data_IF_239418975998
#
_entry.id   IF_239418975998
#
_cell.length_a   1.000
_cell.length_b   1.000
_cell.length_c   1.000
_cell.angle_alpha   90.00
_cell.angle_beta   90.00
_cell.angle_gamma   90.00
#
_symmetry.space_group_name_H-M   'P 1'
#
loop_
_entity.id
_entity.type
_entity.pdbx_description
1 polymer ?
#
# COMPACT_ATOMS: atom_id res chain seq x y z
N UNK A 1 -4.93 -43.16 -9.39
CA UNK A 1 -5.36 -41.93 -9.86
C UNK A 1 -5.66 -41.19 -8.18
N UNK A 2 -4.68 -40.28 -8.19
CA UNK A 2 -4.45 -39.61 -6.97
C UNK A 2 -4.00 -38.47 -6.90
N UNK A 3 -5.09 -37.21 -6.07
CA UNK A 3 -5.05 -35.76 -5.82
C UNK A 3 -3.76 -36.25 -4.54
N UNK A 4 -2.94 -34.97 -4.38
CA UNK A 4 -1.92 -34.90 -3.11
C UNK A 4 -3.03 -33.41 -2.32
N UNK A 5 -2.86 -34.19 -1.35
CA UNK A 5 -2.79 -33.49 0.15
C UNK A 5 -1.65 -33.78 1.14
N UNK A 6 -1.14 -32.78 1.53
CA UNK A 6 -0.16 -32.74 2.84
C UNK A 6 1.50 -33.31 2.13
N UNK A 7 2.78 -32.85 3.09
CA UNK A 7 2.90 -32.62 3.81
C UNK A 7 4.44 -31.96 4.55
N UNK A 8 4.72 -31.15 5.18
CA UNK A 8 6.46 -30.98 5.93
C UNK A 8 6.95 -32.17 6.74
N UNK A 9 7.78 -32.92 6.22
CA UNK A 9 8.49 -33.72 7.57
C UNK A 9 9.76 -33.55 6.98
N UNK A 10 10.58 -33.29 7.67
CA UNK A 10 11.99 -33.78 7.94
C UNK A 10 12.86 -34.92 8.05
N UNK A 11 12.99 -35.96 6.89
CA UNK A 11 13.86 -36.77 7.62
C UNK A 11 15.91 -36.67 7.58
N UNK A 12 15.89 -37.28 9.09
CA UNK A 12 17.01 -37.50 9.50
C UNK A 12 17.63 -38.64 9.46
N UNK A 13 18.67 -39.22 8.63
CA UNK A 13 19.34 -40.34 9.07
C UNK A 13 20.46 -40.13 8.83
N UNK A 14 21.08 -40.41 10.14
CA UNK A 14 22.96 -40.77 10.75
C UNK A 14 23.14 -42.10 9.89
N UNK A 15 24.61 -41.59 9.20
CA UNK A 15 25.41 -42.61 8.46
C UNK A 15 26.94 -42.32 8.93
N UNK A 16 27.35 -42.64 9.72
CA UNK A 16 28.68 -42.72 10.20
C UNK A 16 29.66 -43.23 9.81
N UNK A 17 30.71 -43.06 8.68
CA UNK A 17 31.60 -43.59 7.90
C UNK A 17 32.91 -42.74 7.96
N UNK A 18 33.88 -43.05 9.08
CA UNK A 18 35.34 -42.79 8.60
C UNK A 18 35.95 -42.02 7.60
N UNK A 19 37.08 -41.30 8.03
CA UNK A 19 37.95 -40.08 7.24
C UNK A 19 39.29 -41.12 6.97
N UNK A 20 39.81 -41.22 6.12
CA UNK A 20 41.28 -41.69 5.82
C UNK A 20 41.57 -41.60 4.14
N UNK A 21 42.57 -40.48 4.19
CA UNK A 21 43.50 -40.54 3.17
C UNK A 21 44.17 -39.89 1.86
N UNK A 22 45.17 -39.44 1.59
CA UNK A 22 45.74 -38.51 0.38
C UNK A 22 45.95 -39.33 -0.60
N UNK A 23 45.70 -38.75 -1.90
CA UNK A 23 46.62 -38.95 -2.87
C UNK A 23 46.54 -37.58 -3.64
N UNK A 24 47.45 -36.82 -4.24
CA UNK A 24 48.03 -35.92 -4.73
C UNK A 24 48.47 -36.47 -6.03
N UNK A 25 47.33 -36.18 -6.98
CA UNK A 25 48.04 -35.22 -8.68
C UNK A 25 47.94 -34.63 -9.77
N UNK A 26 48.33 -33.46 -10.26
CA UNK A 26 48.36 -32.50 -11.04
C UNK A 26 47.93 -32.96 -12.40
N UNK A 27 46.71 -32.08 -13.18
CA UNK A 27 46.47 -32.10 -14.65
C UNK A 27 45.79 -30.54 -14.50
N UNK A 28 46.38 -29.52 -15.78
CA UNK A 28 45.22 -28.39 -15.42
C UNK A 28 44.37 -28.92 -16.95
N UNK A 29 43.15 -28.79 -16.77
CA UNK A 29 42.28 -28.85 -17.80
C UNK A 29 41.70 -27.50 -17.37
N UNK A 30 41.35 -26.86 -18.22
CA UNK A 30 40.74 -25.40 -18.52
C UNK A 30 38.89 -25.65 -18.61
N UNK A 31 38.62 -25.59 -17.04
CA UNK A 31 37.20 -25.70 -17.20
C UNK A 31 36.90 -24.09 -17.13
N UNK A 32 36.42 -23.70 -17.90
CA UNK A 32 34.92 -22.55 -18.06
C UNK A 32 34.10 -22.14 -16.54
N UNK A 33 34.89 -20.13 -16.32
CA UNK A 33 34.18 -20.02 -15.80
C UNK A 33 32.40 -20.64 -15.89
N UNK A 34 32.08 -21.31 -14.39
CA UNK A 34 30.23 -21.62 -14.72
C UNK A 34 30.26 -19.97 -14.43
N UNK A 35 29.30 -19.25 -15.58
CA UNK A 35 28.43 -18.20 -15.44
C UNK A 35 27.97 -19.03 -14.43
N UNK A 36 28.13 -18.28 -13.16
CA UNK A 36 27.64 -17.81 -11.75
C UNK A 36 25.40 -17.55 -13.01
N UNK A 37 24.59 -17.93 -13.10
CA UNK A 37 23.69 -18.06 -13.81
C UNK A 37 23.21 -16.35 -12.56
N UNK A 38 23.40 -15.28 -13.71
CA UNK A 38 22.67 -13.99 -12.62
C UNK A 38 21.48 -14.52 -12.21
N UNK A 39 21.24 -14.28 -10.71
CA UNK A 39 19.93 -14.44 -10.14
C UNK A 39 19.24 -13.78 -11.07
N UNK A 40 17.79 -14.21 -11.14
CA UNK A 40 17.01 -13.70 -12.18
C UNK A 40 16.38 -12.78 -11.29
N UNK A 41 15.86 -11.39 -12.29
CA UNK A 41 15.70 -10.44 -11.37
C UNK A 41 14.05 -9.61 -12.23
N UNK A 42 13.59 -8.67 -11.19
CA UNK A 42 12.61 -8.05 -11.96
C UNK A 42 12.82 -6.58 -12.06
N UNK A 43 12.41 -6.02 -12.86
CA UNK A 43 12.80 -4.23 -13.17
C UNK A 43 11.16 -3.69 -12.76
N UNK A 44 11.33 -2.96 -12.55
CA UNK A 44 10.12 -1.69 -12.08
C UNK A 44 10.18 -0.58 -12.50
N UNK A 45 9.82 0.10 -14.52
CA UNK A 45 10.18 1.29 -13.73
C UNK A 45 9.26 2.28 -13.50
N UNK A 46 9.57 3.33 -12.95
CA UNK A 46 8.35 4.64 -12.67
C UNK A 46 7.98 5.14 -13.53
N UNK A 47 7.41 5.82 -13.98
CA UNK A 47 7.11 6.97 -15.12
C UNK A 47 6.12 7.56 -14.34
N UNK A 48 6.39 9.26 -14.22
CA UNK A 48 5.58 9.89 -13.89
C UNK A 48 5.00 11.15 -15.07
N UNK A 49 3.71 10.91 -15.27
CA UNK A 49 3.27 11.31 -15.70
C UNK A 49 2.04 12.43 -15.52
N UNK A 50 2.58 12.82 -14.49
CA UNK A 50 1.45 13.88 -13.68
C UNK A 50 2.20 15.62 -13.99
N UNK A 51 1.90 16.25 -14.11
CA UNK A 51 2.04 17.83 -14.38
C UNK A 51 2.87 18.34 -13.08
N UNK A 52 3.42 17.44 -12.35
CA UNK A 52 4.03 17.98 -10.65
C UNK A 52 5.05 16.85 -10.72
N UNK A 53 6.17 17.27 -9.91
CA UNK A 53 7.20 16.40 -8.76
C UNK A 53 6.39 15.20 -8.27
N UNK A 54 6.49 14.28 -8.35
CA UNK A 54 5.92 12.84 -7.17
C UNK A 54 7.15 12.29 -6.45
N UNK A 55 6.77 12.56 -5.16
CA UNK A 55 7.85 11.43 -3.89
C UNK A 55 7.35 9.92 -3.71
N UNK A 56 7.74 9.26 -4.60
CA UNK A 56 7.52 7.63 -4.06
C UNK A 56 8.42 6.81 -2.62
N UNK A 57 7.65 6.08 -2.64
CA UNK A 57 8.60 4.98 -1.70
C UNK A 57 8.03 3.39 -1.87
N UNK A 58 9.33 2.72 -1.57
CA UNK A 58 9.16 1.57 -2.12
C UNK A 58 8.50 0.68 -0.69
N UNK A 59 8.10 -0.24 0.02
CA UNK A 59 7.63 -1.15 1.15
C UNK A 59 7.56 -2.81 0.66
N UNK A 60 8.15 -3.47 1.75
CA UNK A 60 8.27 -4.65 1.61
C UNK A 60 7.36 -5.22 2.32
N UNK A 61 6.37 -6.31 2.28
CA UNK A 61 5.38 -6.51 2.70
C UNK A 61 5.53 -7.69 4.39
N UNK A 62 4.82 -7.08 5.00
CA UNK A 62 4.68 -7.97 6.56
C UNK A 62 3.73 -9.61 6.07
N UNK A 63 4.82 -10.16 7.30
CA UNK A 63 4.22 -12.24 7.32
C UNK A 63 5.31 -12.89 6.77
N UNK A 64 6.73 -12.46 6.53
CA UNK A 64 7.68 -13.79 6.71
C UNK A 64 8.62 -13.48 8.18
N UNK A 65 8.90 -14.56 8.40
CA UNK A 65 10.01 -14.51 10.01
C UNK A 65 10.94 -13.72 9.42
N UNK A 66 11.02 -13.03 10.67
CA UNK A 66 12.28 -12.30 11.07
C UNK A 66 13.56 -11.74 10.00
N UNK A 67 13.50 -12.49 9.43
CA UNK A 67 14.99 -13.10 8.53
C UNK A 67 15.11 -12.90 7.28
N UNK A 68 13.92 -13.00 6.59
CA UNK A 68 13.50 -12.85 4.63
C UNK A 68 13.29 -10.99 4.51
N UNK A 69 14.81 -10.24 4.76
CA UNK A 69 15.00 -9.13 4.29
C UNK A 69 14.61 -8.95 2.97
N UNK A 70 13.37 -8.65 2.42
CA UNK A 70 12.77 -8.76 0.62
C UNK A 70 13.83 -6.96 0.75
N UNK A 71 15.14 -6.98 -0.13
CA UNK A 71 15.55 -5.81 0.21
C UNK A 71 14.91 -4.77 -0.93
N UNK A 72 14.78 -3.62 -0.26
CA UNK A 72 14.41 -2.42 -1.17
C UNK A 72 15.16 -1.72 -1.87
N UNK A 73 14.57 -1.68 -2.99
CA UNK A 73 15.78 -0.97 -4.15
C UNK A 73 16.39 0.32 -3.78
N UNK A 74 17.57 0.94 -4.06
CA UNK A 74 17.87 2.09 -3.90
C UNK A 74 17.03 3.24 -4.27
N UNK A 75 16.86 4.21 -3.66
CA UNK A 75 16.71 5.74 -4.78
C UNK A 75 16.95 5.84 -6.16
N UNK A 76 16.07 6.25 -6.90
CA UNK A 76 16.73 7.00 -8.18
C UNK A 76 17.84 8.48 -8.25
N UNK A 77 18.47 8.50 -9.13
CA UNK A 77 19.20 9.77 -9.26
C UNK A 77 18.60 10.96 -8.41
N UNK A 78 17.46 11.18 -7.65
CA UNK A 78 16.84 12.12 -7.83
C UNK A 78 16.50 12.20 -6.30
N UNK A 79 16.78 11.12 -5.71
CA UNK A 79 16.29 10.37 -4.55
C UNK A 79 15.09 9.62 -4.51
N UNK A 80 14.09 9.45 -3.84
CA UNK A 80 12.85 9.47 -3.70
C UNK A 80 11.82 10.41 -4.63
N UNK A 81 12.18 10.93 -5.59
CA UNK A 81 11.68 11.66 -6.25
C UNK A 81 11.40 11.46 -8.03
N UNK A 82 10.35 11.76 -8.53
CA UNK A 82 10.80 11.77 -9.77
C UNK A 82 9.85 13.14 -10.06
N UNK A 83 10.60 13.68 -11.15
CA UNK A 83 10.01 15.29 -11.76
C UNK A 83 9.08 14.65 -13.09
N UNK A 84 8.19 15.53 -13.12
CA UNK A 84 7.40 15.32 -15.08
C UNK A 84 8.13 14.90 -15.89
N UNK A 85 7.44 13.79 -16.50
CA UNK A 85 8.03 13.27 -17.73
C UNK A 85 8.92 12.19 -16.93
N UNK A 86 9.44 12.43 -16.09
CA UNK A 86 10.80 11.64 -15.67
C UNK A 86 10.47 9.65 -15.55
N UNK A 87 11.38 9.09 -15.76
CA UNK A 87 11.38 7.87 -15.54
C UNK A 87 12.84 7.11 -14.94
N UNK A 88 12.37 6.15 -14.21
CA UNK A 88 13.52 5.48 -13.28
C UNK A 88 13.28 4.02 -13.19
N UNK A 89 14.18 3.39 -13.37
CA UNK A 89 14.17 1.77 -13.10
C UNK A 89 14.75 1.13 -11.94
N UNK A 90 14.24 0.79 -11.31
CA UNK A 90 14.04 -0.55 -9.89
C UNK A 90 14.56 -2.05 -10.21
N UNK A 91 15.51 -2.16 -9.58
CA UNK A 91 15.55 -3.54 -9.94
C UNK A 91 15.19 -4.57 -8.56
N UNK A 92 14.62 -5.81 -8.68
CA UNK A 92 14.29 -6.33 -7.50
C UNK A 92 14.62 -7.77 -7.72
N UNK A 93 15.09 -8.22 -6.60
CA UNK A 93 14.67 -9.78 -6.62
C UNK A 93 14.05 -10.43 -7.05
N UNK A 94 13.91 -11.55 -7.56
CA UNK A 94 13.03 -12.48 -8.24
C UNK A 94 12.42 -13.45 -7.11
N UNK A 95 12.30 -13.16 -6.06
CA UNK A 95 11.55 -13.72 -4.70
C UNK A 95 11.44 -12.36 -4.01
N UNK A 96 10.44 -11.32 -4.05
CA UNK A 96 9.86 -10.46 -3.59
C UNK A 96 8.83 -9.94 -3.42
N UNK A 97 7.96 -9.18 -2.26
CA UNK A 97 6.46 -8.88 -2.14
C UNK A 97 6.82 -7.41 -1.08
N UNK A 98 5.83 -6.73 -1.91
CA UNK A 98 5.62 -5.41 -1.65
C UNK A 98 5.03 -4.49 -2.49
N UNK A 99 4.91 -3.54 -2.18
CA UNK A 99 4.54 -2.05 -2.66
C UNK A 99 5.02 -0.64 -2.91
N UNK A 100 4.67 0.03 -4.16
CA UNK A 100 4.93 1.24 -3.96
C UNK A 100 3.76 2.03 -3.48
N UNK A 101 3.80 3.58 -3.09
CA UNK A 101 2.97 4.71 -3.11
C UNK A 101 4.10 6.21 -3.79
N UNK A 102 2.74 6.85 -3.98
CA UNK A 102 3.61 7.80 -4.41
C UNK A 102 2.40 9.01 -3.54
N UNK A 103 2.69 10.56 -3.21
CA UNK A 103 2.80 11.51 -3.11
C UNK A 103 3.11 13.16 -3.41
N UNK A 104 2.43 14.39 -3.65
CA UNK A 104 2.95 15.53 -4.10
C UNK A 104 2.41 16.82 -2.78
N UNK A 105 3.17 17.35 -2.24
CA UNK A 105 3.04 18.85 -1.93
C UNK A 105 2.68 18.14 -0.11
N UNK A 106 1.35 18.81 0.45
CA UNK A 106 0.83 18.42 1.53
C UNK A 106 0.17 17.35 1.76
N UNK A 107 0.26 16.22 0.74
CA UNK A 107 -0.18 14.50 0.87
C UNK A 107 0.66 13.94 1.51
N UNK A 108 1.72 14.84 1.15
CA UNK A 108 3.42 14.24 1.78
C UNK A 108 3.60 14.54 3.75
N UNK A 109 2.86 15.38 4.12
CA UNK A 109 2.64 16.01 5.28
C UNK A 109 1.57 15.15 6.17
N UNK A 110 1.19 14.32 5.56
CA UNK A 110 -0.16 13.27 6.14
C UNK A 110 0.45 11.99 6.53
N UNK A 111 1.52 11.93 6.01
CA UNK A 111 2.32 10.78 6.07
C UNK A 111 3.88 11.33 6.58
N UNK A 112 3.96 10.27 7.84
CA UNK A 112 5.91 10.72 7.40
C UNK A 112 6.41 9.83 6.11
N UNK A 113 6.20 11.23 5.39
CA UNK A 113 6.05 10.37 3.41
C UNK A 113 7.48 11.98 3.49
N UNK A 114 8.23 11.38 4.09
CA UNK A 114 9.70 12.20 3.46
C UNK A 114 10.04 13.49 3.73
N UNK A 115 11.66 14.36 4.21
CA UNK A 115 12.75 13.45 4.18
C UNK A 115 12.83 12.60 5.57
N UNK A 116 14.31 12.06 5.48
CA UNK A 116 14.50 11.09 6.95
C UNK A 116 14.15 9.16 7.26
N UNK A 117 12.90 9.21 6.37
CA UNK A 117 12.29 7.73 7.01
C UNK A 117 10.76 8.12 6.33
N UNK A 118 10.98 7.73 5.04
CA UNK A 118 9.19 7.83 4.46
C UNK A 118 8.89 6.33 5.40
N UNK A 119 7.92 6.64 5.89
CA UNK A 119 7.03 5.24 6.28
C UNK A 119 6.10 4.89 5.14
N UNK A 120 5.51 3.97 4.66
CA UNK A 120 4.47 4.20 4.56
C UNK A 120 3.22 4.21 5.76
N UNK A 121 3.29 5.33 6.32
CA UNK A 121 2.50 5.60 7.24
C UNK A 121 0.90 5.32 7.07
N UNK A 122 0.54 4.15 7.43
CA UNK A 122 -1.02 4.33 7.58
C UNK A 122 -1.85 4.96 8.45
N UNK A 123 -1.60 6.66 7.75
CA UNK A 123 -2.36 7.58 8.27
C UNK A 123 -2.76 8.55 7.26
N UNK A 124 -2.01 8.65 5.88
CA UNK A 124 -2.36 8.80 4.44
C UNK A 124 -3.68 8.01 3.46
N UNK A 125 -4.29 8.71 2.70
CA UNK A 125 -4.52 7.89 1.67
C UNK A 125 -4.01 7.89 0.54
N UNK A 126 -4.04 6.89 0.20
CA UNK A 126 -2.61 6.01 -0.52
C UNK A 126 -2.80 4.72 -2.01
N UNK A 127 -2.97 5.27 -2.82
CA UNK A 127 -2.74 4.63 -4.17
C UNK A 127 -1.51 3.97 -4.59
N UNK A 128 -1.59 2.57 -4.06
CA UNK A 128 0.06 2.02 -4.72
C UNK A 128 -0.48 0.64 -5.55
N UNK A 129 0.81 0.53 -5.70
CA UNK A 129 1.09 -0.12 -6.95
C UNK A 129 1.42 -1.62 -5.83
N UNK A 130 1.22 -3.31 -5.88
CA UNK A 130 1.19 -4.09 -5.21
C UNK A 130 2.01 -5.90 -6.23
N UNK A 131 3.12 -6.05 -5.62
CA UNK A 131 3.40 -7.39 -6.26
C UNK A 131 3.74 -8.39 -5.54
N UNK A 132 3.41 -9.73 -5.77
CA UNK A 132 3.93 -10.60 -5.49
C UNK A 132 5.01 -11.43 -6.43
N UNK A 133 6.29 -11.39 -6.99
CA UNK A 133 7.26 -11.59 -8.15
C UNK A 133 7.72 -13.03 -7.34
N UNK A 134 7.22 -14.30 -7.80
CA UNK A 134 7.15 -15.31 -7.77
C UNK A 134 8.40 -16.27 -9.09
N UNK A 135 9.63 -16.69 -8.35
CA UNK A 135 10.47 -17.56 -8.65
C UNK A 135 9.95 -18.19 -10.25
N UNK A 136 10.81 -18.29 -11.03
CA UNK A 136 9.90 -19.66 -12.00
C UNK A 136 8.91 -19.87 -12.28
N UNK A 137 7.54 -18.78 -11.98
CA UNK A 137 6.49 -18.92 -11.70
C UNK A 137 5.54 -17.83 -12.10
N UNK A 138 4.21 -17.75 -11.96
CA UNK A 138 3.66 -16.55 -12.20
C UNK A 138 3.18 -15.38 -11.27
N UNK A 139 3.95 -14.01 -11.08
CA UNK A 139 3.71 -13.05 -10.56
C UNK A 139 2.35 -12.22 -10.56
N UNK A 140 1.91 -12.18 -9.07
CA UNK A 140 0.59 -11.74 -8.75
C UNK A 140 1.01 -9.72 -8.59
N UNK A 141 -0.28 -9.14 -9.18
CA UNK A 141 0.05 -7.72 -9.41
C UNK A 141 -1.31 -7.14 -9.19
N UNK A 142 -1.51 -6.13 -8.33
CA UNK A 142 -2.62 -5.14 -8.59
C UNK A 142 -2.48 -3.41 -8.72
N UNK A 143 -3.33 -2.65 -8.42
CA UNK A 143 -3.21 -1.49 -7.93
C UNK A 143 -4.43 -1.72 -6.49
N UNK A 144 -4.02 -1.26 -5.65
CA UNK A 144 -4.48 -1.23 -4.37
C UNK A 144 -5.13 0.26 -3.85
N UNK A 145 -6.64 0.54 -3.50
CA UNK A 145 -7.53 1.77 -2.89
C UNK A 145 -8.00 1.38 -1.85
N UNK A 146 -7.41 0.39 -0.90
CA UNK A 146 -7.77 -0.05 0.17
C UNK A 146 -7.67 0.87 1.78
N UNK A 147 -6.55 1.69 1.67
CA UNK A 147 -6.06 2.67 2.33
C UNK A 147 -6.43 3.87 1.52
N UNK A 148 -7.27 4.35 0.63
CA UNK A 148 -7.53 5.68 0.30
C UNK A 148 -7.19 5.81 -1.51
N UNK A 149 -7.43 7.27 -1.32
CA UNK A 149 -6.71 7.31 -2.76
C UNK A 149 -6.05 8.77 -3.04
N UNK A 150 -4.66 9.12 -3.77
CA UNK A 150 -4.43 10.26 -3.81
C UNK A 150 -3.85 10.32 -5.00
N UNK A 151 -3.16 9.73 -5.96
CA UNK A 151 -2.40 10.14 -7.38
C UNK A 151 -2.76 8.51 -7.87
N UNK A 152 -3.81 8.95 -9.40
CA UNK A 152 -4.06 8.11 -10.06
C UNK A 152 -2.97 7.19 -10.40
N UNK A 153 -2.93 5.90 -10.58
CA UNK A 153 -1.95 4.80 -10.67
C UNK A 153 -1.89 3.73 -11.67
N UNK A 154 -1.28 3.48 -12.96
CA UNK A 154 -1.57 2.05 -13.92
C UNK A 154 0.03 1.62 -13.58
N UNK A 155 -0.31 -0.02 -13.66
CA UNK A 155 0.40 -0.98 -13.86
C UNK A 155 0.69 -1.83 -15.05
N UNK A 156 1.70 -1.64 -15.57
CA UNK A 156 1.39 -2.31 -17.06
C UNK A 156 2.98 -3.43 -17.40
N UNK A 157 2.66 -4.54 -17.55
CA UNK A 157 3.53 -5.35 -17.96
C UNK A 157 4.36 -5.51 -19.26
N UNK A 158 5.35 -5.26 -19.08
CA UNK A 158 6.43 -4.76 -20.67
C UNK A 158 6.75 -5.90 -21.19
N UNK A 159 6.52 -5.74 -22.64
CA UNK A 159 6.74 -7.19 -23.09
C UNK A 159 5.91 -8.32 -23.38
N UNK A 160 5.01 -8.30 -22.30
CA UNK A 160 3.52 -9.76 -22.09
C UNK A 160 2.89 -8.83 -23.15
N UNK A 161 2.71 -10.33 -24.01
CA UNK A 161 1.08 -10.32 -24.87
C UNK A 161 -0.55 -10.09 -23.76
N UNK A 162 -1.16 -8.44 -24.09
CA UNK A 162 -2.23 -8.42 -23.12
C UNK A 162 -3.45 -9.46 -23.75
N UNK A 163 -3.72 -10.66 -22.91
CA UNK A 163 -5.04 -11.65 -23.28
C UNK A 163 -6.15 -10.68 -23.49
N UNK A 164 -6.75 -10.44 -24.34
CA UNK A 164 -8.27 -9.73 -24.74
C UNK A 164 -9.23 -10.55 -24.10
N UNK A 165 -9.16 -11.73 -23.89
CA UNK A 165 -10.14 -12.28 -23.79
C UNK A 165 -10.30 -12.87 -22.03
N UNK A 166 -8.67 -12.53 -21.08
CA UNK A 166 -8.61 -12.71 -20.03
C UNK A 166 -8.01 -11.33 -19.87
N UNK A 167 -8.88 -10.38 -19.44
CA UNK A 167 -7.94 -9.43 -18.70
C UNK A 167 -7.34 -9.31 -17.75
N UNK A 168 -7.28 -10.20 -16.92
CA UNK A 168 -6.89 -10.42 -15.34
C UNK A 168 -4.93 -10.72 -15.89
N UNK A 169 -5.10 -12.01 -17.07
CA UNK A 169 -3.94 -12.54 -17.56
C UNK A 169 -2.91 -11.18 -18.52
N UNK A 170 -1.65 -11.26 -17.73
CA UNK A 170 -0.92 -9.53 -18.34
C UNK A 170 -1.67 -8.52 -18.40
N UNK A 171 -2.60 -8.82 -17.68
CA UNK A 171 -3.07 -7.32 -17.97
C UNK A 171 -3.14 -5.60 -16.94
N UNK A 172 -3.43 -4.12 -17.34
CA UNK A 172 -2.77 -3.44 -16.75
C UNK A 172 -4.31 -2.84 -15.91
N UNK A 173 -3.75 -3.11 -14.11
CA UNK A 173 -5.14 -2.44 -13.31
C UNK A 173 -4.74 -0.56 -13.65
N UNK A 174 -5.75 0.01 -13.39
CA UNK A 174 -5.72 1.33 -13.25
C UNK A 174 -5.70 2.10 -14.88
N UNK A 175 -5.77 1.19 -15.81
CA UNK A 175 -5.75 2.04 -16.83
C UNK A 175 -7.19 2.63 -17.20
N UNK A 176 -7.12 3.63 -18.14
CA UNK A 176 -8.33 4.55 -18.46
C UNK A 176 -8.70 3.97 -19.75
N UNK A 177 -8.16 3.09 -20.63
CA UNK A 177 -8.84 2.68 -21.44
C UNK A 177 -9.91 1.82 -21.30
N UNK A 178 -10.99 2.05 -22.00
CA UNK A 178 -11.52 0.92 -21.92
C UNK A 178 -11.13 -0.48 -22.67
N UNK A 179 -11.60 -1.73 -22.49
CA UNK A 179 -11.55 -3.21 -23.42
C UNK A 179 -12.62 -3.31 -23.74
N UNK A 180 -12.40 -4.13 -24.88
CA UNK A 180 -13.84 -4.92 -25.42
C UNK A 180 -14.64 -5.42 -24.22
N UNK A 181 -14.23 -5.89 -23.38
CA UNK A 181 -14.85 -6.38 -22.12
C UNK A 181 -15.40 -5.42 -20.56
N UNK A 182 -15.42 -4.19 -20.92
CA UNK A 182 -15.50 -3.68 -20.01
C UNK A 182 -14.34 -1.70 -20.03
N UNK A 183 -15.18 -0.90 -18.73
CA UNK A 183 -14.82 0.46 -18.84
C UNK A 183 -13.57 0.43 -18.14
N UNK A 184 -12.82 1.39 -18.75
CA UNK A 184 -11.04 1.85 -17.80
C UNK A 184 -11.40 2.67 -16.73
N UNK A 185 -10.74 2.84 -16.10
CA UNK A 185 -10.79 3.57 -14.78
C UNK A 185 -10.80 4.86 -14.98
N UNK A 186 -12.34 5.74 -14.36
CA UNK A 186 -12.14 7.64 -14.63
C UNK A 186 -11.02 8.02 -13.62
N UNK A 187 -10.25 7.40 -12.65
CA UNK A 187 -9.77 8.29 -11.44
C UNK A 187 -10.38 9.31 -10.87
N UNK A 188 -11.81 9.89 -11.12
CA UNK A 188 -13.06 10.67 -10.90
C UNK A 188 -13.32 10.49 -9.59
N UNK A 189 -13.15 10.32 -8.47
CA UNK A 189 -13.58 9.72 -7.35
C UNK A 189 -15.12 10.93 -6.65
N UNK A 190 -14.42 11.51 -7.03
CA UNK A 190 -15.25 13.36 -6.36
C UNK A 190 -16.61 12.99 -7.12
N UNK A 191 -16.85 12.26 -8.52
CA UNK A 191 -17.97 12.47 -9.08
C UNK A 191 -18.95 11.20 -8.79
N UNK A 192 -18.38 10.30 -7.78
CA UNK A 192 -19.16 9.31 -7.64
C UNK A 192 -19.30 9.11 -5.51
N UNK A 193 -19.02 10.55 -5.54
CA UNK A 193 -18.10 10.77 -3.83
C UNK A 193 -18.67 12.28 -3.55
N UNK A 194 -19.61 12.16 -2.83
CA UNK A 194 -20.10 13.86 -2.75
C UNK A 194 -19.38 14.30 -1.40
N UNK A 195 -19.84 13.04 -0.35
CA UNK A 195 -19.77 13.00 1.54
C UNK A 195 -18.58 13.36 1.56
N UNK A 196 -18.46 14.45 2.44
CA UNK A 196 -16.85 15.41 3.06
C UNK A 196 -16.64 14.60 3.61
N UNK A 197 -17.13 13.38 4.59
CA UNK A 197 -16.54 12.50 5.49
C UNK A 197 -15.22 11.16 4.89
N UNK A 198 -15.41 11.44 2.97
CA UNK A 198 -14.25 10.82 2.42
C UNK A 198 -13.45 11.73 1.96
N UNK A 199 -13.23 12.65 2.06
CA UNK A 199 -12.16 13.66 2.00
C UNK A 199 -11.42 14.15 2.57
N UNK A 200 -10.01 13.62 1.86
CA UNK A 200 -8.69 13.86 2.54
C UNK A 200 -8.12 15.36 2.26
N UNK A 201 -7.59 16.33 3.75
CA UNK A 201 -7.64 17.46 2.72
C UNK A 201 -6.52 18.25 3.47
N UNK A 202 -5.23 18.67 2.63
CA UNK A 202 -4.47 19.41 3.34
C UNK A 202 -4.25 20.85 3.09
N UNK A 203 -3.13 21.88 3.46
CA UNK A 203 -3.01 23.27 3.22
C UNK A 203 -4.70 24.03 3.71
N UNK A 204 -4.59 25.19 2.89
CA UNK A 204 -6.01 25.56 3.14
C UNK A 204 -5.62 26.93 5.00
N UNK A 205 -6.99 27.13 5.27
CA UNK A 205 -7.31 27.87 5.98
C UNK A 205 -6.79 27.07 7.90
N UNK A 206 -7.01 25.20 7.65
CA UNK A 206 -6.91 25.03 8.43
C UNK A 206 -8.08 25.07 9.83
N UNK A 207 -9.09 25.58 9.11
CA UNK A 207 -10.44 26.12 10.39
C UNK A 207 -10.69 24.85 10.55
N UNK A 208 -11.47 24.37 11.49
CA UNK A 208 -11.93 23.63 12.22
C UNK A 208 -13.88 23.21 11.93
N UNK A 209 -14.12 21.91 10.68
CA UNK A 209 -15.25 21.94 10.14
C UNK A 209 -16.30 20.76 10.54
N UNK A 210 -17.46 21.14 10.77
CA UNK A 210 -18.15 19.50 10.92
C UNK A 210 -19.24 19.47 9.48
N UNK A 211 -19.25 20.41 8.59
CA UNK A 211 -19.90 20.05 7.29
C UNK A 211 -19.41 20.50 6.20
N UNK A 212 -19.97 19.79 5.04
CA UNK A 212 -19.94 20.28 3.54
C UNK A 212 -19.92 21.61 3.62
N UNK A 213 -20.65 22.54 4.17
CA UNK A 213 -20.51 24.14 3.87
C UNK A 213 -19.76 24.94 4.60
N UNK A 214 -19.06 23.94 6.03
CA UNK A 214 -18.20 24.90 7.02
C UNK A 214 -17.02 25.44 6.33
N UNK A 215 -16.45 25.00 5.02
CA UNK A 215 -15.65 26.14 4.68
C UNK A 215 -16.16 26.60 3.48
N UNK A 216 -14.73 27.66 3.30
CA UNK A 216 -14.87 28.79 1.82
C UNK A 216 -13.76 29.39 1.40
N UNK A 217 -14.26 29.89 0.29
CA UNK A 217 -12.49 30.00 -0.51
C UNK A 217 -12.27 29.06 -1.67
N UNK A 218 -12.89 28.25 -1.84
CA UNK A 218 -13.14 26.55 -2.66
C UNK A 218 -12.51 25.88 -1.81
N UNK A 219 -12.38 25.88 -0.57
CA UNK A 219 -11.89 24.66 0.68
C UNK A 219 -13.10 23.75 0.75
N UNK A 220 -12.69 22.60 0.97
CA UNK A 220 -13.73 21.72 1.62
C UNK A 220 -13.53 20.79 2.83
N UNK A 221 -14.37 20.68 3.64
CA UNK A 221 -14.31 19.94 4.90
C UNK A 221 -13.88 18.42 4.48
N UNK A 222 -12.91 18.13 5.47
CA UNK A 222 -12.23 16.42 5.23
C UNK A 222 -11.59 16.28 6.24
N UNK A 223 -11.36 14.87 6.24
CA UNK A 223 -10.35 14.35 7.24
C UNK A 223 -8.86 14.82 7.10
N UNK A 224 -8.12 15.54 8.08
CA UNK A 224 -6.63 15.63 7.71
C UNK A 224 -5.90 14.79 9.12
N UNK A 225 -4.71 14.25 9.51
CA UNK A 225 -4.09 13.17 10.45
C UNK A 225 -3.43 14.71 11.16
N UNK A 226 -3.41 14.36 12.00
CA UNK A 226 -2.62 15.28 13.21
C UNK A 226 -1.75 14.30 13.64
N UNK A 227 -0.59 14.49 13.59
CA UNK A 227 0.58 13.56 14.50
C UNK A 227 0.41 13.79 16.38
N UNK A 228 0.04 12.72 16.83
CA UNK A 228 -0.20 12.62 18.42
C UNK A 228 -1.81 12.54 18.57
N UNK A 229 -2.43 13.17 17.93
CA UNK A 229 -3.88 13.45 18.11
C UNK A 229 -4.71 12.33 17.52
N UNK A 230 -4.35 11.67 16.03
CA UNK A 230 -5.58 11.05 15.35
C UNK A 230 -5.52 11.83 13.82
N UNK A 231 -6.96 11.74 13.60
CA UNK A 231 -7.78 12.10 12.60
C UNK A 231 -8.47 13.01 12.88
N UNK A 232 -8.58 14.28 12.25
CA UNK A 232 -9.50 15.79 13.04
C UNK A 232 -10.25 15.96 11.43
N UNK A 233 -11.54 17.21 11.61
CA UNK A 233 -12.37 17.52 10.33
C UNK A 233 -11.59 19.16 10.22
N UNK A 234 -11.41 19.56 9.25
CA UNK A 234 -10.55 20.67 9.20
C UNK A 234 -11.13 21.16 7.27
N UNK A 235 -10.75 22.95 6.87
CA UNK A 235 -10.91 22.78 5.98
C UNK A 235 -9.84 23.16 5.29
N UNK A 236 -9.79 22.71 3.79
CA UNK A 236 -8.29 22.60 2.84
C UNK A 236 -8.57 22.39 1.69
N UNK A 237 -7.66 21.69 1.60
CA UNK A 237 -7.44 21.73 -0.25
C UNK A 237 -7.32 20.28 -0.44
N UNK A 238 -8.19 19.69 -1.12
CA UNK A 238 -8.98 17.94 -1.10
C UNK A 238 -7.27 17.46 -2.11
N UNK A 239 -6.53 16.24 -1.47
CA UNK A 239 -5.41 15.63 -2.29
C UNK A 239 -5.94 14.63 -2.38
N UNK A 240 -7.15 13.81 -2.12
CA UNK A 240 -7.41 12.74 -2.02
C UNK A 240 -8.45 12.06 -1.52
N UNK A 241 -8.91 10.64 -0.94
CA UNK A 241 -9.97 10.09 -0.54
C UNK A 241 -9.46 9.15 0.54
N UNK A 242 -10.29 9.26 1.97
CA UNK A 242 -9.80 7.91 2.98
C UNK A 242 -11.03 7.12 2.50
N UNK A 243 -10.96 5.92 2.31
CA UNK A 243 -11.37 4.44 2.91
C UNK A 243 -11.99 4.80 4.11
N UNK A 244 -13.40 4.22 4.40
CA UNK A 244 -13.95 3.95 5.80
C UNK A 244 -13.26 2.79 6.58
N UNK A 245 -12.36 2.26 5.79
CA UNK A 245 -11.51 1.53 6.20
C UNK A 245 -10.02 1.93 6.87
N UNK A 246 -9.67 2.81 6.19
CA UNK A 246 -8.48 3.51 6.53
C UNK A 246 -8.61 4.64 8.07
N UNK A 247 -10.13 5.11 7.63
CA UNK A 247 -10.63 5.81 8.90
C UNK A 247 -10.95 5.58 10.08
N UNK A 248 -11.24 4.06 10.35
CA UNK A 248 -11.93 3.43 11.43
C UNK A 248 -10.39 2.25 11.70
N UNK A 249 -9.24 2.46 10.97
CA UNK A 249 -7.86 2.02 11.54
C UNK A 249 -7.37 3.32 12.43
N UNK A 250 -7.76 4.82 12.04
CA UNK A 250 -6.74 5.67 12.27
C UNK A 250 -7.73 6.45 13.64
N UNK A 251 -8.89 6.13 13.93
CA UNK A 251 -9.96 6.83 14.44
C UNK A 251 -11.16 5.78 14.59
N UNK A 252 -10.81 4.55 15.49
CA UNK A 252 -11.39 3.51 15.53
C UNK A 252 -12.73 4.02 16.37
N UNK A 253 -12.97 5.03 17.15
CA UNK A 253 -14.52 5.22 17.45
C UNK A 253 -14.92 6.68 16.45
N UNK A 254 -14.64 6.33 15.48
CA UNK A 254 -15.31 7.11 14.58
C UNK A 254 -16.77 6.88 14.31
N UNK A 255 -18.03 7.72 14.05
CA UNK A 255 -18.97 7.69 14.37
C UNK A 255 -19.79 7.73 13.46
N UNK A 256 -19.11 8.52 12.24
CA UNK A 256 -20.10 8.06 10.60
C UNK A 256 -19.86 7.10 10.61
N UNK A 257 -18.50 6.37 9.94
CA UNK A 257 -18.25 5.35 9.61
C UNK A 257 -19.22 3.76 10.60
N UNK A 258 -19.20 4.27 11.61
CA UNK A 258 -19.76 3.88 12.79
C UNK A 258 -18.81 2.77 12.90
N UNK A 259 -17.50 2.60 13.73
CA UNK A 259 -16.40 1.76 13.64
C UNK A 259 -16.28 0.90 14.84
N UNK A 260 -16.56 1.78 15.69
CA UNK A 260 -16.88 0.75 16.78
C UNK A 260 -17.93 0.02 17.36
N UNK A 261 -19.38 0.63 16.58
CA UNK A 261 -20.56 -0.33 16.51
C UNK A 261 -20.32 -1.63 16.48
N UNK A 262 -21.35 -2.87 16.80
CA UNK A 262 -21.63 -3.40 17.12
C UNK A 262 -21.69 -4.13 15.44
N UNK A 263 -20.51 -5.07 14.91
CA UNK A 263 -21.69 -5.66 13.62
C UNK A 263 -22.55 -6.30 13.33
N UNK A 264 -23.31 -6.95 14.84
CA UNK A 264 -24.02 -7.67 14.63
C UNK A 264 -23.88 -9.64 14.55
N UNK A 265 -23.35 -9.54 15.16
CA UNK A 265 -22.49 -10.66 15.34
C UNK A 265 -22.91 -10.97 16.97
N UNK A 266 -22.86 -12.08 17.26
CA UNK A 266 -22.82 -12.78 18.57
C UNK A 266 -21.39 -13.00 19.02
N UNK A 267 -20.45 -12.60 18.62
CA UNK A 267 -19.39 -12.75 19.41
C UNK A 267 -18.65 -11.22 19.48
N UNK A 268 -19.07 -10.37 19.77
CA UNK A 268 -18.72 -9.09 20.07
C UNK A 268 -17.79 -7.87 19.48
N UNK A 269 -17.75 -8.56 18.03
CA UNK A 269 -17.18 -7.62 16.86
C UNK A 269 -17.66 -6.38 16.38
N UNK A 270 -16.69 -5.66 16.42
CA UNK A 270 -17.14 -4.40 15.08
C UNK A 270 -17.05 -4.00 14.07
N UNK A 271 -17.73 -2.75 13.29
CA UNK A 271 -17.71 -2.84 11.66
C UNK A 271 -16.12 -2.54 11.20
N UNK A 272 -15.44 -1.83 11.87
CA UNK A 272 -13.62 -1.84 11.84
C UNK A 272 -13.04 -3.27 11.73
N UNK A 273 -13.75 -3.71 12.68
CA UNK A 273 -12.82 -5.56 12.07
C UNK A 273 -13.48 -6.42 10.78
N UNK A 274 -14.40 -5.83 10.56
CA UNK A 274 -14.81 -6.36 9.09
C UNK A 274 -14.37 -5.53 7.93
N UNK A 275 -14.01 -4.59 7.82
CA UNK A 275 -13.15 -3.10 7.12
C UNK A 275 -12.14 -4.48 6.84
N UNK A 276 -11.22 -4.71 7.97
CA UNK A 276 -9.92 -5.11 8.19
C UNK A 276 -10.26 -6.69 7.77
N UNK A 277 -11.09 -7.45 8.23
CA UNK A 277 -10.74 -9.01 7.43
C UNK A 277 -10.18 -9.56 8.76
N UNK A 278 -10.44 -9.03 10.00
CA UNK A 278 -9.64 -9.32 10.96
C UNK A 278 -10.46 -10.39 12.24
N UNK A 279 -9.76 -11.00 13.03
CA UNK A 279 -10.83 -11.86 13.70
C UNK A 279 -11.60 -12.91 13.24
N UNK A 280 -12.87 -13.51 14.14
CA UNK A 280 -13.49 -14.75 12.94
C UNK A 280 -13.79 -14.38 11.50
N UNK A 281 -13.46 -13.13 10.97
CA UNK A 281 -14.27 -12.63 10.06
C UNK A 281 -12.19 -12.41 8.90
N UNK A 282 -12.22 -13.95 9.06
CA UNK A 282 -10.58 -13.45 8.02
C UNK A 282 -11.00 -14.73 7.06
N UNK A 283 -11.88 -15.34 6.48
CA UNK A 283 -12.48 -16.13 5.27
C UNK A 283 -13.17 -15.23 4.46
N UNK A 284 -12.83 -15.82 3.26
CA UNK A 284 -12.84 -14.83 2.15
C UNK A 284 -14.47 -15.76 1.40
N UNK A 285 -15.39 -15.01 1.22
CA UNK A 285 -16.82 -15.56 0.89
C UNK A 285 -16.64 -16.53 -0.87
N UNK A 286 -16.03 -16.01 -1.53
CA UNK A 286 -15.21 -16.74 -2.80
C UNK A 286 -15.19 -17.89 -3.05
N UNK A 287 -14.19 -18.61 -1.79
CA UNK A 287 -13.76 -20.01 -1.73
C UNK A 287 -14.63 -21.29 -1.16
N UNK A 288 -14.68 -22.15 -1.67
CA UNK A 288 -15.80 -23.13 -1.14
C UNK A 288 -15.42 -23.53 0.19
N UNK A 289 -14.43 -23.58 0.42
CA UNK A 289 -14.44 -24.03 2.23
C UNK A 289 -14.96 -23.05 3.18
N UNK A 290 -15.58 -22.09 2.44
CA UNK A 290 -16.50 -20.65 3.59
C UNK A 290 -17.44 -21.62 3.60
N UNK A 291 -18.36 -22.02 2.65
CA UNK A 291 -19.71 -22.45 2.68
C UNK A 291 -19.94 -23.77 3.99
N UNK A 292 -20.58 -22.51 4.92
CA UNK A 292 -21.24 -23.66 6.30
C UNK A 292 -21.15 -22.83 7.11
N UNK A 293 -20.10 -21.41 7.15
CA UNK A 293 -19.95 -20.19 8.06
C UNK A 293 -20.79 -19.58 8.12
N UNK A 294 -21.96 -19.63 7.91
CA UNK A 294 -23.15 -18.36 7.86
C UNK A 294 -22.54 -17.50 8.62
N UNK A 295 -22.56 -15.80 8.56
CA UNK A 295 -22.20 -15.11 9.09
C UNK A 295 -20.50 -15.28 9.59
N UNK A 296 -19.51 -15.43 9.03
CA UNK A 296 -18.23 -15.32 9.31
C UNK A 296 -17.67 -15.25 8.00
N UNK A 297 -17.47 -14.42 7.01
CA UNK A 297 -16.91 -14.60 5.65
C UNK A 297 -16.72 -12.91 5.77
N UNK A 298 -15.64 -12.24 5.25
CA UNK A 298 -15.24 -10.89 4.82
C UNK A 298 -15.52 -10.96 3.38
N UNK A 299 -15.84 -9.85 2.90
CA UNK A 299 -15.80 -9.89 1.23
C UNK A 299 -16.78 -10.43 0.54
N UNK A 300 -16.91 -11.17 -0.48
CA UNK A 300 -18.06 -11.65 -1.63
C UNK A 300 -18.97 -10.81 -2.10
N UNK A 301 -18.19 -9.37 -2.77
CA UNK A 301 -18.95 -8.29 -2.75
C UNK A 301 -18.68 -8.63 -4.76
N UNK A 302 -20.57 -9.25 -5.57
CA UNK A 302 -20.75 -9.44 -6.70
C UNK A 302 -20.56 -8.08 -7.22
N UNK A 303 -19.65 -7.14 -7.53
CA UNK A 303 -19.90 -5.96 -8.45
C UNK A 303 -21.16 -5.67 -9.58
N UNK A 304 -21.69 -6.50 -10.28
CA UNK A 304 -22.33 -6.67 -11.32
C UNK A 304 -23.75 -6.15 -10.90
N UNK A 305 -24.24 -6.84 -9.41
CA UNK A 305 -25.40 -6.67 -8.69
C UNK A 305 -25.15 -5.25 -8.08
N UNK A 306 -24.31 -4.42 -8.22
CA UNK A 306 -24.41 -3.48 -7.57
C UNK A 306 -24.16 -2.10 -8.35
N UNK A 307 -24.16 -2.59 -9.73
CA UNK A 307 -24.06 -1.30 -10.73
C UNK A 307 -22.80 -1.68 -11.45
N UNK A 308 -22.32 -1.95 -11.31
CA UNK A 308 -20.61 -1.48 -11.19
C UNK A 308 -19.97 -2.69 -12.23
N UNK A 309 -19.43 -2.42 -13.83
CA UNK A 309 -19.39 -3.00 -14.68
C UNK A 309 -17.61 -3.07 -14.40
N UNK A 310 -17.27 -4.47 -13.96
CA UNK A 310 -15.70 -5.30 -13.91
C UNK A 310 -15.80 -5.91 -15.00
N UNK A 311 -14.52 -5.85 -15.27
CA UNK A 311 -13.93 -6.97 -16.29
C UNK A 311 -14.47 -7.94 -16.46
N UNK A 312 -15.23 -8.66 -17.20
CA UNK A 312 -16.08 -9.70 -17.28
C UNK A 312 -14.73 -11.02 -17.83
N UNK A 313 -14.92 -12.07 -17.06
CA UNK A 313 -13.90 -13.24 -17.55
C UNK A 313 -14.60 -14.24 -16.95
N UNK A 314 -15.06 -15.61 -17.19
CA UNK A 314 -15.08 -17.03 -16.94
C UNK A 314 -14.66 -16.76 -14.92
N UNK A 315 -13.60 -16.59 -14.98
CA UNK A 315 -13.05 -16.58 -13.97
C UNK A 315 -13.16 -15.19 -12.54
N UNK A 316 -13.67 -14.41 -12.99
CA UNK A 316 -14.55 -13.83 -12.10
C UNK A 316 -15.52 -14.52 -11.30
N UNK A 317 -14.81 -15.32 -10.15
CA UNK A 317 -16.07 -15.79 -9.13
C UNK A 317 -16.90 -15.03 -8.68
N UNK A 318 -18.08 -15.58 -8.90
CA UNK A 318 -18.98 -15.22 -7.88
C UNK A 318 -19.26 -15.18 -6.80
N UNK A 319 -19.29 -14.23 -6.40
CA UNK A 319 -19.84 -14.97 -4.36
C UNK A 319 -20.53 -16.47 -4.34
N UNK A 320 -19.49 -17.12 -3.54
CA UNK A 320 -20.28 -18.49 -3.35
C UNK A 320 -21.03 -18.58 -1.79
N UNK A 321 -20.59 -17.84 -1.05
CA UNK A 321 -20.97 -17.55 0.27
C UNK A 321 -21.18 -15.96 0.44
N UNK A 322 -22.66 -15.33 0.78
CA UNK A 322 -22.87 -13.92 0.82
C UNK A 322 -23.02 -13.73 2.68
N UNK A 323 -22.44 -12.53 3.04
CA UNK A 323 -22.48 -12.24 4.30
C UNK A 323 -23.57 -11.09 4.38
N UNK A 324 -24.96 -11.21 4.40
CA UNK A 324 -26.24 -10.21 4.59
C UNK A 324 -25.13 -8.68 5.70
N UNK A 325 -24.49 -8.98 6.20
CA UNK A 325 -24.05 -7.85 7.57
C UNK A 325 -22.64 -6.61 6.75
N UNK A 326 -21.55 -7.71 5.67
CA UNK A 326 -21.22 -7.26 5.08
C UNK A 326 -21.41 -6.32 3.63
N UNK A 327 -22.82 -6.91 3.47
CA UNK A 327 -23.48 -6.65 2.14
C UNK A 327 -24.33 -5.02 2.58
N UNK A 328 -24.73 -4.88 3.93
CA UNK A 328 -25.46 -3.37 4.45
C UNK A 328 -24.42 -2.63 4.91
N UNK A 329 -23.18 -3.26 5.42
CA UNK A 329 -22.90 -2.40 6.60
C UNK A 329 -21.01 -1.36 6.04
N UNK A 330 -20.94 -2.87 5.33
CA UNK A 330 -19.29 -2.58 4.20
C UNK A 330 -19.43 -2.40 2.93
N UNK A 331 -20.09 -2.53 2.28
CA UNK A 331 -20.09 -2.64 0.55
C UNK A 331 -20.41 -1.50 -0.14
N UNK A 332 -21.35 -1.26 0.46
CA UNK A 332 -22.30 0.86 0.12
C UNK A 332 -20.63 1.67 0.24
N UNK A 333 -20.10 1.06 1.12
CA UNK A 333 -18.58 2.21 1.28
C UNK A 333 -17.39 2.19 0.45
N UNK A 334 -17.64 1.08 -0.14
CA UNK A 334 -16.79 0.48 -1.66
C UNK A 334 -17.31 0.89 -3.23
N UNK A 335 -18.21 1.32 -3.09
CA UNK A 335 -18.67 1.08 -4.26
C UNK A 335 -18.00 2.67 -4.91
N UNK A 336 -18.12 3.98 -4.93
CA UNK A 336 -17.41 4.44 -5.02
C UNK A 336 -15.94 4.58 -5.92
N UNK A 337 -15.00 3.70 -4.88
CA UNK A 337 -13.82 3.27 -5.39
C UNK A 337 -13.96 2.40 -6.52
N UNK A 338 -15.09 1.31 -6.71
CA UNK A 338 -14.93 0.61 -7.93
C UNK A 338 -15.97 1.66 -8.96
N UNK A 339 -16.47 2.31 -8.97
CA UNK A 339 -17.05 2.98 -10.00
C UNK A 339 -15.88 3.74 -10.60
N UNK A 340 -15.44 4.47 -9.69
CA UNK A 340 -13.85 5.61 -10.47
C UNK A 340 -12.91 4.58 -11.10
N UNK A 341 -12.78 3.13 -10.33
CA UNK A 341 -11.75 2.38 -11.53
C UNK A 341 -12.45 1.12 -10.60
N UNK A 342 -12.68 0.25 -11.79
CA UNK A 342 -13.21 -1.22 -11.95
C UNK A 342 -12.45 -2.42 -11.30
N UNK A 343 -10.99 -1.89 -11.22
CA UNK A 343 -9.81 -2.56 -11.64
C UNK A 343 -8.72 -2.79 -10.38
N UNK A 344 -9.33 -1.54 -9.17
CA UNK A 344 -8.15 -1.72 -8.26
C UNK A 344 -8.93 -2.43 -6.90
N UNK A 345 -8.02 -2.95 -6.11
CA UNK A 345 -8.36 -3.66 -4.77
C UNK A 345 -8.55 -2.53 -3.68
N UNK A 346 -9.87 -3.30 -3.61
CA UNK A 346 -10.61 -2.03 -2.71
C UNK A 346 -10.73 -2.62 -1.35
N UNK A 347 -10.80 -3.76 -1.38
CA UNK A 347 -11.04 -4.74 0.44
C UNK A 347 -10.64 -5.98 0.20
N UNK A 348 -9.85 -6.46 1.67
CA UNK A 348 -9.18 -7.84 1.29
C UNK A 348 -10.16 -8.58 1.22
N UNK A 349 -9.49 -9.58 0.08
CA UNK A 349 -10.42 -10.50 -0.18
C UNK A 349 -11.23 -9.51 -1.77
N UNK A 350 -10.75 -8.88 -2.67
CA UNK A 350 -11.20 -7.94 -3.61
C UNK A 350 -10.29 -8.92 -4.80
N UNK A 351 -9.69 -10.04 -4.92
CA UNK A 351 -8.77 -10.72 -5.51
C UNK A 351 -9.45 -10.48 -7.12
N UNK A 352 -10.89 -11.42 -7.01
CA UNK A 352 -11.61 -11.97 -8.42
C UNK A 352 -11.68 -11.03 -9.26
N UNK A 353 -11.84 -9.91 -9.00
CA UNK A 353 -12.00 -8.51 -9.62
C UNK A 353 -10.73 -7.43 -9.99
N UNK A 354 -9.80 -7.57 -9.63
CA UNK A 354 -8.73 -6.56 -8.89
C UNK A 354 -7.37 -7.25 -8.87
N UNK A 355 -7.14 -8.86 -8.61
CA UNK A 355 -5.86 -9.10 -8.95
C UNK A 355 -5.29 -9.64 -10.28
N UNK A 356 -4.02 -9.29 -10.54
CA UNK A 356 -3.90 -9.57 -12.22
C UNK A 356 -2.44 -10.60 -11.89
N UNK A 357 -2.30 -11.41 -12.69
CA UNK A 357 -1.38 -12.51 -12.91
C UNK A 357 -0.64 -12.21 -14.23
N UNK A 358 0.18 -12.53 -14.51
CA UNK A 358 1.43 -12.49 -15.47
C UNK A 358 2.65 -13.64 -15.47
N UNK A 359 2.70 -14.72 -16.47
CA UNK A 359 3.75 -15.66 -16.24
C UNK A 359 4.85 -15.06 -17.02
N UNK A 360 6.54 -15.22 -15.60
CA UNK A 360 7.73 -15.14 -15.98
C UNK A 360 7.68 -13.62 -16.89
N UNK A 361 6.86 -12.75 -16.43
CA UNK A 361 7.32 -11.41 -16.63
C UNK A 361 8.70 -10.83 -15.92
N UNK A 362 9.45 -9.87 -16.65
CA UNK A 362 11.18 -9.63 -16.37
C UNK A 362 10.82 -7.71 -16.12
N UNK A 363 9.88 -7.12 -16.62
CA UNK A 363 9.80 -5.56 -16.59
C UNK A 363 8.10 -5.32 -16.43
N UNK A 364 7.69 -4.58 -15.04
CA UNK A 364 6.45 -3.84 -15.13
C UNK A 364 6.75 -2.30 -15.20
N UNK A 365 5.99 -1.55 -15.73
CA UNK A 365 5.91 -0.05 -15.55
C UNK A 365 4.70 0.34 -14.62
N UNK A 366 4.86 1.53 -13.10
CA UNK A 366 3.99 2.18 -12.87
C UNK A 366 4.28 3.38 -13.45
N UNK A 367 2.92 3.94 -14.06
CA UNK A 367 2.49 5.12 -14.49
C UNK A 367 1.87 5.98 -13.54
N UNK A 368 2.20 7.06 -12.91
CA UNK A 368 1.61 8.00 -12.00
C UNK A 368 0.56 9.04 -13.30
N UNK A 369 -0.48 9.16 -12.94
CA UNK A 369 -1.40 10.52 -13.68
C UNK A 369 -1.27 9.61 -14.91
N UNK A 370 -2.27 8.33 -15.26
CA UNK A 370 -1.76 7.46 -16.68
C UNK A 370 -2.64 8.99 -17.77
N UNK A 371 -3.63 9.96 -17.29
CA UNK A 371 -4.47 10.52 -17.87
C UNK A 371 -3.57 11.84 -18.52
N UNK A 372 -2.78 11.99 -18.01
CA UNK A 372 -1.59 12.63 -18.26
C UNK A 372 -2.47 14.40 -17.37
N UNK A 373 -3.44 14.60 -16.72
CA UNK A 373 -3.50 15.64 -16.53
C UNK A 373 -2.69 15.41 -14.80
N UNK A 374 -2.90 16.55 -14.67
CA UNK A 374 -2.41 18.18 -12.99
C UNK A 374 -3.70 17.43 -12.68
N UNK A 375 -3.55 16.82 -11.46
CA UNK A 375 -5.21 16.53 -10.21
C UNK A 375 -6.09 17.80 -10.55
N UNK A 376 -6.98 17.52 -10.39
CA UNK A 376 -8.02 18.92 -10.34
C UNK A 376 -7.74 19.52 -9.12
N UNK A 377 -7.34 18.70 -8.52
CA UNK A 377 -6.65 20.22 -7.10
C UNK A 377 -6.25 21.22 -7.18
N UNK A 378 -6.56 22.45 -7.18
CA UNK A 378 -6.09 23.78 -7.31
C UNK A 378 -4.37 23.37 -7.00
N UNK A 379 -3.83 23.55 -7.86
CA UNK A 379 -2.29 24.48 -7.38
C UNK A 379 -2.56 24.99 -6.77
N UNK A 380 -1.40 25.02 -5.61
CA UNK A 380 -1.50 25.77 -4.52
C UNK A 380 -0.85 26.97 -5.05
N UNK A 381 -1.66 28.19 -5.48
CA UNK A 381 -1.03 29.92 -5.62
C UNK A 381 -0.30 30.03 -4.50
N UNK A 382 1.15 30.26 -5.40
CA UNK A 382 2.17 30.87 -4.60
C UNK A 382 2.45 31.74 -4.00
N UNK A 383 1.84 31.25 -2.59
CA UNK A 383 1.27 32.38 -0.91
C UNK A 383 3.08 33.15 -1.51
N UNK A 384 2.51 34.70 -1.10
CA UNK A 384 3.22 35.64 -0.77
C UNK A 384 4.67 35.07 -0.25
N UNK A 385 5.89 35.12 -0.83
CA UNK A 385 6.97 34.74 -0.63
C UNK A 385 6.82 35.19 0.88
N UNK A 386 7.94 34.21 1.81
CA UNK A 386 7.36 34.28 3.55
C UNK A 386 8.24 36.03 3.52
N UNK A 387 7.73 36.80 4.07
CA UNK A 387 8.36 37.93 4.76
C UNK A 387 9.43 38.08 5.38
N UNK A 388 10.57 38.41 5.07
CA UNK A 388 11.88 38.08 6.22
C UNK A 388 11.52 37.94 7.88
N UNK A 389 11.48 36.67 8.27
CA UNK A 389 11.35 36.26 10.11
C UNK A 389 12.56 37.19 9.85
N UNK A 390 12.30 38.31 11.34
CA UNK A 390 13.30 38.69 11.84
C UNK A 390 14.76 37.59 12.34
N UNK A 391 16.03 37.92 12.11
CA UNK A 391 17.19 37.46 11.79
C UNK A 391 16.96 36.77 13.59
N UNK A 392 16.93 35.57 13.88
CA UNK A 392 16.74 34.56 15.09
C UNK A 392 18.48 34.56 15.29
N UNK A 393 19.03 35.29 16.79
CA UNK A 393 20.37 35.16 16.82
C UNK A 393 20.49 33.35 17.14
N UNK A 394 21.41 32.84 16.81
CA UNK A 394 21.86 31.18 16.57
C UNK A 394 21.98 31.37 18.30
N UNK A 395 21.13 30.05 18.64
CA UNK A 395 21.26 29.58 20.01
C UNK A 395 21.86 28.38 19.95
N UNK A 396 23.43 28.44 21.00
CA UNK A 396 24.14 27.99 20.97
C UNK A 396 24.25 26.20 21.07
N UNK A 397 25.32 25.78 19.84
CA UNK A 397 25.36 24.58 19.37
C UNK A 397 25.48 23.78 20.44
N UNK A 398 25.10 22.38 20.83
CA UNK A 398 25.00 21.56 21.50
C UNK A 398 26.25 20.64 20.54
N UNK A 399 27.46 20.44 21.92
CA UNK A 399 28.51 19.81 22.28
C UNK A 399 28.41 17.75 22.01
N UNK A 400 29.04 17.57 21.57
CA UNK A 400 29.38 15.83 20.84
C UNK A 400 29.23 14.91 21.99
N UNK A 401 28.51 13.92 22.09
CA UNK A 401 28.49 12.46 22.35
C UNK A 401 27.91 12.24 23.51
N UNK A 402 26.67 12.36 24.27
CA UNK A 402 25.99 11.47 25.31
C UNK A 402 25.54 10.40 24.48
N UNK A 403 25.56 8.67 24.93
CA UNK A 403 25.00 7.87 24.59
C UNK A 403 23.58 7.81 25.23
N UNK A 404 22.81 7.29 24.89
CA UNK A 404 21.24 7.11 25.46
C UNK A 404 21.12 5.43 25.44
N UNK A 405 20.14 5.46 26.49
CA UNK A 405 20.01 4.31 26.64
C UNK A 405 18.26 4.02 27.25
N UNK A 406 17.75 3.07 27.10
CA UNK A 406 16.58 2.30 26.93
C UNK A 406 16.11 1.82 28.46
N UNK A 407 15.53 2.65 29.29
CA UNK A 407 15.07 2.06 30.23
C UNK A 407 13.60 2.19 30.67
N UNK A 408 12.76 0.98 29.49
CA UNK A 408 11.50 0.25 29.40
C UNK A 408 12.31 -1.35 29.54
N UNK A 409 11.09 -2.01 30.16
CA UNK A 409 10.83 -3.22 29.88
C UNK A 409 10.64 -4.24 28.85
N UNK A 410 10.76 -3.50 27.26
CA UNK A 410 10.96 -4.34 26.59
C UNK A 410 12.27 -5.54 26.33
N UNK A 411 11.63 -6.70 25.70
CA UNK A 411 13.41 -7.69 25.11
C UNK A 411 13.94 -7.35 24.12
N UNK A 412 13.19 -6.47 23.36
CA UNK A 412 14.31 -6.13 22.53
C UNK A 412 15.31 -4.61 23.02
N UNK A 413 15.96 -4.63 24.17
CA UNK A 413 16.74 -4.08 24.66
C UNK A 413 17.62 -2.81 23.92
N UNK A 414 18.55 -3.54 23.32
CA UNK A 414 19.50 -3.05 22.20
C UNK A 414 19.20 -2.39 21.18
N UNK A 415 17.88 -2.71 20.64
CA UNK A 415 17.65 -2.33 19.53
C UNK A 415 16.78 -0.77 19.85
N UNK A 416 16.04 -0.80 21.08
CA UNK A 416 15.75 0.44 21.45
C UNK A 416 16.22 1.42 22.15
N UNK A 417 17.59 0.86 22.71
CA UNK A 417 19.07 1.76 22.69
C UNK A 417 19.58 2.16 21.86
N UNK A 418 19.76 1.64 20.21
CA UNK A 418 20.06 2.55 19.26
C UNK A 418 19.09 3.67 18.54
N UNK A 419 17.83 3.08 19.10
CA UNK A 419 16.55 4.50 19.07
C UNK A 419 16.95 5.21 19.75
N UNK A 420 17.25 5.03 20.98
CA UNK A 420 17.44 6.25 22.01
C UNK A 420 18.51 6.70 21.30
N UNK A 421 19.42 6.44 21.12
CA UNK A 421 20.98 7.16 20.65
C UNK A 421 20.98 8.40 19.38
N UNK A 422 19.52 7.63 18.69
CA UNK A 422 19.58 8.36 16.93
C UNK A 422 18.50 9.87 17.31
N UNK A 423 17.52 9.24 18.37
CA UNK A 423 16.26 10.57 17.88
C UNK A 423 16.60 11.43 19.26
N UNK A 424 17.12 11.42 20.37
CA UNK A 424 17.05 12.18 21.45
C UNK A 424 18.01 13.39 21.24
N UNK A 425 18.87 13.64 20.49
CA UNK A 425 19.36 15.19 20.89
C UNK A 425 18.46 16.19 19.94
N UNK A 426 17.35 15.69 19.21
CA UNK A 426 16.19 16.70 19.15
C UNK A 426 15.19 16.36 19.93
N UNK A 427 14.38 15.11 20.33
CA UNK A 427 13.24 14.89 21.20
C UNK A 427 13.34 13.82 21.98
N UNK A 428 13.40 13.93 23.69
CA UNK A 428 13.87 12.85 24.36
C UNK A 428 12.50 12.55 25.25
N UNK A 429 11.48 11.42 25.18
CA UNK A 429 10.28 11.14 25.99
C UNK A 429 11.04 10.79 26.84
N UNK A 430 11.40 11.21 28.54
CA UNK A 430 12.12 11.33 29.64
C UNK A 430 11.18 9.90 30.23
N UNK A 431 10.57 9.22 30.16
CA UNK A 431 9.69 7.76 30.53
C UNK A 431 10.62 6.42 29.49
N UNK A 432 11.08 6.63 28.27
CA UNK A 432 11.48 5.35 27.26
C UNK A 432 13.10 5.72 27.33
N UNK A 433 13.93 7.18 26.93
CA UNK A 433 14.74 7.00 27.26
C UNK A 433 16.21 7.69 27.94
N UNK A 434 16.89 7.12 28.95
CA UNK A 434 17.23 7.89 29.81
C UNK A 434 19.36 8.19 29.58
N UNK A 435 20.03 9.72 29.96
CA UNK A 435 21.14 9.56 28.81
C UNK A 435 22.19 8.44 29.84
N UNK A 436 23.14 7.77 28.82
CA UNK A 436 24.14 6.65 30.09
C UNK A 436 24.51 7.20 31.09
#
# INVERSE_FOLDING_TARGET
MISPKFFCVALALLGSVRAEDEVVDRSVVHNSHAATSAAATRQVELYNNCGYEVQYKWTSGFNTPANAFFPIPSPGPNGYKLKTQERYTATFVNNWSGNIGACQGASCETGSACTGGCGVANAGPMTRAEWTFVPDGTDFYDITVINGVNIPMKMEPIGASYNTNDPYKCGIPGRIESVTSGSGCSWDYAKFQSDFHYNAVAGGSGKACSSASGCSGGEVCGYKFVPGVGLGMFCGVRYGFYTANQVCALDNGNSYFKCDQSAGDATGLKVRDMYGCVGPWYLSGYQPASVGQDGKVCGCTDWADRGVGVLPTPQTEKCKVKNPKWLEKIAPNLDFLKKACPTTYTYPYDDMTSTFVCPGEKKFRITFCPSGTTSTTPTPTTGPTPTPQPTQTPAPTPGPGGKYVYIGTSPDKDAMTQWCNWNCPAFCPPDMCRLA
#
